data_IF_854489069131
#
_entry.id   IF_854489069131
#
_cell.length_a   1.000
_cell.length_b   1.000
_cell.length_c   1.000
_cell.angle_alpha   90.00
_cell.angle_beta   90.00
_cell.angle_gamma   90.00
#
_symmetry.space_group_name_H-M   'P 1'
#
loop_
_entity.id
_entity.type
_entity.pdbx_description
1 polymer ?
#
# COMPACT_ATOMS: atom_id res chain seq x y z
N UNK A 1 22.85 -0.58 -26.50
CA UNK A 1 21.71 -1.07 -25.68
C UNK A 1 22.24 -0.28 -24.48
N UNK A 2 21.53 0.56 -23.82
CA UNK A 2 21.95 0.75 -22.54
C UNK A 2 21.85 -0.39 -21.68
N UNK A 3 22.44 -0.05 -20.24
CA UNK A 3 22.70 -1.21 -19.56
C UNK A 3 22.63 -0.40 -17.96
N UNK A 4 22.13 -1.00 -16.95
CA UNK A 4 22.13 -1.09 -15.86
C UNK A 4 22.08 -1.74 -15.17
N UNK A 5 22.66 -1.60 -13.60
CA UNK A 5 22.97 -2.97 -12.87
C UNK A 5 20.98 -3.71 -12.57
N UNK A 6 20.80 -2.27 -11.97
CA UNK A 6 19.28 -2.66 -11.44
C UNK A 6 18.18 -1.25 -12.66
N UNK A 7 17.68 -2.39 -12.69
CA UNK A 7 16.56 -1.36 -13.88
C UNK A 7 14.73 -1.98 -13.00
N UNK A 8 14.09 -0.63 -12.60
CA UNK A 8 12.83 -0.77 -11.58
C UNK A 8 11.98 -0.52 -12.23
N UNK A 9 10.76 -1.14 -12.46
CA UNK A 9 9.54 -0.79 -13.28
C UNK A 9 8.95 -0.70 -12.29
N UNK A 10 8.22 0.47 -12.57
CA UNK A 10 7.05 1.23 -11.52
C UNK A 10 7.99 2.49 -10.50
N UNK A 11 7.58 3.82 -10.14
CA UNK A 11 7.90 4.42 -9.66
C UNK A 11 7.23 5.06 -8.34
N UNK A 12 6.61 4.48 -7.64
CA UNK A 12 5.69 4.07 -6.46
C UNK A 12 6.33 3.84 -5.56
N UNK A 13 6.41 4.01 -3.86
CA UNK A 13 6.70 3.61 -2.51
C UNK A 13 7.64 2.51 -3.00
N UNK A 14 7.41 1.18 -2.92
CA UNK A 14 8.15 0.53 -3.24
C UNK A 14 9.36 0.43 -4.38
N UNK A 15 9.75 1.06 -5.61
CA UNK A 15 10.31 1.53 -6.50
C UNK A 15 11.16 2.38 -6.31
N UNK A 16 10.63 3.40 -5.35
CA UNK A 16 11.39 4.39 -5.39
C UNK A 16 12.30 4.01 -3.97
N UNK A 17 12.00 3.23 -2.90
CA UNK A 17 12.88 2.66 -2.10
C UNK A 17 13.77 2.02 -2.27
N UNK A 18 13.59 1.49 -3.38
CA UNK A 18 14.47 0.31 -4.37
C UNK A 18 15.95 1.19 -4.76
N UNK A 19 15.28 2.25 -5.23
CA UNK A 19 15.93 3.05 -6.51
C UNK A 19 16.96 3.95 -5.68
N UNK A 20 16.13 4.37 -4.07
CA UNK A 20 16.84 5.59 -3.43
C UNK A 20 18.14 4.58 -2.88
N UNK A 21 17.63 3.56 -1.94
CA UNK A 21 19.29 2.50 -1.67
C UNK A 21 20.30 2.02 -2.41
N UNK A 22 19.61 1.99 -3.62
CA UNK A 22 20.57 1.13 -4.66
C UNK A 22 21.38 2.16 -5.21
N UNK A 23 20.79 3.28 -5.49
CA UNK A 23 21.83 4.35 -5.67
C UNK A 23 22.73 5.16 -4.58
N UNK A 24 22.22 4.97 -3.48
CA UNK A 24 23.22 5.60 -2.53
C UNK A 24 24.38 4.64 -2.04
N UNK A 25 24.06 3.03 -2.30
CA UNK A 25 25.07 2.27 -2.82
C UNK A 25 26.32 2.62 -3.99
N UNK A 26 25.74 2.82 -4.59
CA UNK A 26 26.73 3.56 -5.62
C UNK A 26 25.93 2.49 -7.12
N UNK A 27 25.01 1.69 -6.88
CA UNK A 27 24.16 0.67 -7.93
C UNK A 27 23.82 1.40 -9.24
N UNK A 28 24.39 1.36 -10.28
CA UNK A 28 23.67 1.88 -11.48
C UNK A 28 22.47 1.65 -11.60
N UNK A 29 21.73 2.68 -11.50
CA UNK A 29 19.94 2.16 -11.48
C UNK A 29 18.82 3.32 -12.39
N UNK A 30 18.23 2.27 -12.88
CA UNK A 30 17.27 3.44 -13.45
C UNK A 30 15.70 2.93 -13.02
N UNK A 31 14.86 3.92 -13.33
CA UNK A 31 13.42 3.78 -12.51
C UNK A 31 12.61 4.32 -13.76
N UNK A 32 11.72 3.07 -14.46
CA UNK A 32 11.05 3.39 -15.51
C UNK A 32 9.20 3.44 -14.78
N UNK A 33 8.76 4.86 -15.02
CA UNK A 33 7.22 5.53 -14.26
C UNK A 33 6.35 5.08 -15.79
N UNK A 34 5.41 4.52 -16.25
CA UNK A 34 4.62 5.23 -16.95
C UNK A 34 3.59 6.19 -16.76
N UNK A 35 3.55 6.72 -16.00
CA UNK A 35 2.57 7.94 -15.44
C UNK A 35 3.56 9.20 -15.75
N UNK A 36 3.26 10.31 -15.87
CA UNK A 36 3.85 11.53 -15.37
C UNK A 36 4.19 11.93 -13.87
N UNK A 37 5.30 13.00 -14.07
CA UNK A 37 5.69 13.03 -12.61
C UNK A 37 4.29 13.79 -11.70
N UNK A 38 4.46 13.56 -10.33
CA UNK A 38 3.69 13.80 -9.43
C UNK A 38 1.85 13.18 -9.97
N UNK A 39 1.82 12.42 -10.37
CA UNK A 39 0.65 11.24 -10.88
C UNK A 39 -0.13 11.19 -9.52
N UNK A 40 -1.72 10.81 -9.38
CA UNK A 40 -1.99 10.05 -8.65
C UNK A 40 -2.24 9.17 -8.91
N UNK A 41 -2.40 8.34 -7.70
CA UNK A 41 -2.50 6.67 -7.21
C UNK A 41 -4.06 6.51 -6.29
N UNK A 42 -4.91 5.89 -7.02
CA UNK A 42 -5.49 5.54 -5.80
C UNK A 42 -5.00 4.72 -4.38
N UNK A 43 -5.29 5.67 -3.42
CA UNK A 43 -4.94 5.22 -1.92
C UNK A 43 -5.93 6.01 -1.01
N UNK A 44 -5.55 5.20 0.49
CA UNK A 44 -6.60 6.27 1.44
C UNK A 44 -5.18 7.13 1.95
N UNK A 45 -4.07 7.47 1.43
CA UNK A 45 -2.82 8.56 1.61
C UNK A 45 -2.44 8.27 2.98
N UNK A 46 -3.25 7.03 3.84
CA UNK A 46 -2.54 7.11 5.24
C UNK A 46 -1.41 6.40 5.25
N UNK A 47 -0.33 6.42 6.38
CA UNK A 47 0.67 6.08 6.67
C UNK A 47 0.19 5.64 8.32
N UNK A 48 0.79 4.11 8.40
CA UNK A 48 1.21 3.78 9.92
C UNK A 48 2.65 4.48 10.76
N UNK A 49 2.77 4.11 11.39
CA UNK A 49 4.37 4.23 12.54
C UNK A 49 5.18 3.25 11.35
N UNK A 50 5.02 2.67 11.48
CA UNK A 50 5.83 1.43 10.62
C UNK A 50 6.36 2.33 8.89
N UNK A 51 5.49 2.70 8.07
CA UNK A 51 5.70 3.42 6.95
C UNK A 51 6.14 4.53 7.28
N UNK A 52 6.12 5.36 8.36
CA UNK A 52 6.81 6.54 8.70
C UNK A 52 8.12 6.33 8.98
N UNK A 53 8.12 4.90 9.99
CA UNK A 53 9.89 4.82 10.16
C UNK A 53 10.65 4.25 8.87
N UNK A 54 9.98 3.38 8.19
CA UNK A 54 10.57 3.15 6.92
C UNK A 54 10.72 4.92 5.89
N UNK A 55 9.94 5.68 6.29
CA UNK A 55 10.50 6.97 5.32
C UNK A 55 11.43 7.72 5.85
N UNK A 56 11.61 7.75 6.95
CA UNK A 56 12.69 8.26 7.86
C UNK A 56 14.33 7.53 7.57
N UNK A 57 14.24 6.33 7.31
CA UNK A 57 15.26 5.27 7.09
C UNK A 57 15.52 5.89 5.71
N UNK A 58 15.13 6.06 4.80
CA UNK A 58 14.79 6.95 3.29
C UNK A 58 15.76 8.02 3.67
N UNK A 59 15.83 8.72 5.11
CA UNK A 59 15.57 10.37 5.07
C UNK A 59 14.57 10.94 4.66
N UNK A 60 13.25 10.58 4.07
CA UNK A 60 12.15 11.69 3.52
C UNK A 60 12.10 12.92 4.82
N UNK A 61 11.96 14.08 3.85
CA UNK A 61 11.27 14.96 4.79
C UNK A 61 9.53 14.98 4.94
N UNK A 62 9.20 15.11 6.05
CA UNK A 62 7.78 14.78 5.89
C UNK A 62 7.00 15.71 6.64
N UNK A 63 7.65 16.97 6.41
CA UNK A 63 7.24 18.30 6.76
C UNK A 63 5.81 18.43 6.13
N UNK A 64 5.12 18.47 5.27
CA UNK A 64 4.49 18.44 4.03
C UNK A 64 3.48 17.23 3.98
N UNK A 65 3.41 15.95 5.06
CA UNK A 65 2.65 15.43 5.67
C UNK A 65 2.09 15.58 6.64
N UNK A 66 0.55 15.53 7.07
CA UNK A 66 0.09 15.96 8.22
C UNK A 66 -0.10 14.71 9.10
N UNK A 67 0.91 15.32 10.27
CA UNK A 67 1.03 14.32 11.07
C UNK A 67 -0.44 13.80 11.68
N UNK A 68 -0.59 12.74 11.93
CA UNK A 68 -1.18 11.80 13.21
C UNK A 68 -0.60 10.86 14.37
N UNK A 69 -1.94 11.23 15.23
CA UNK A 69 -1.34 10.75 16.70
C UNK A 69 -2.36 9.54 16.97
N UNK A 70 -2.88 8.96 16.36
CA UNK A 70 -4.21 7.80 16.29
C UNK A 70 -4.96 7.11 15.56
N UNK A 71 -5.74 6.00 16.10
CA UNK A 71 -6.68 6.04 15.00
C UNK A 71 -7.93 5.90 15.76
N UNK A 72 -9.16 6.58 15.34
CA UNK A 72 -10.69 6.50 15.44
C UNK A 72 -11.63 5.27 14.87
N UNK A 73 -11.50 4.26 16.14
CA UNK A 73 -12.28 3.79 15.42
C UNK A 73 -13.68 3.70 15.79
N UNK A 74 -14.81 3.53 15.01
CA UNK A 74 -16.42 3.62 14.89
C UNK A 74 -16.92 2.16 14.83
N UNK A 75 -17.61 1.71 15.41
CA UNK A 75 -18.23 0.63 15.41
C UNK A 75 -19.62 0.45 16.01
N UNK A 76 -20.67 0.92 15.52
CA UNK A 76 -21.94 1.18 16.00
C UNK A 76 -21.96 2.06 15.96
N UNK A 77 -22.37 2.64 17.63
CA UNK A 77 -22.28 3.48 18.56
C UNK A 77 -21.01 3.71 19.77
N UNK A 78 -20.31 2.69 19.39
CA UNK A 78 -18.91 3.04 20.05
C UNK A 78 -17.76 3.55 19.29
N UNK A 79 -17.83 4.55 20.13
CA UNK A 79 -16.10 5.27 19.57
C UNK A 79 -14.93 4.67 20.32
N UNK A 80 -13.40 4.53 19.84
CA UNK A 80 -12.48 4.27 20.31
C UNK A 80 -11.47 5.45 19.51
N UNK A 81 -10.54 6.43 20.33
CA UNK A 81 -9.62 6.87 19.69
C UNK A 81 -8.21 5.97 20.73
N UNK A 82 -7.59 5.86 19.96
CA UNK A 82 -6.36 4.96 20.30
C UNK A 82 -5.19 6.12 19.57
N UNK A 83 -3.73 6.20 20.44
CA UNK A 83 -2.71 6.42 20.28
C UNK A 83 -1.96 5.50 19.85
N UNK A 84 -0.82 5.71 18.64
CA UNK A 84 -0.37 4.99 18.14
C UNK A 84 0.97 4.33 19.29
N UNK A 85 1.07 3.53 19.47
CA UNK A 85 1.97 2.65 20.21
C UNK A 85 3.48 2.95 19.84
N UNK A 86 4.70 3.76 20.47
CA UNK A 86 5.32 4.10 20.54
C UNK A 86 6.34 2.35 20.71
N UNK A 87 7.21 1.96 19.92
CA UNK A 87 8.11 0.86 20.20
C UNK A 87 9.33 1.23 19.83
N UNK A 88 10.01 0.73 19.81
CA UNK A 88 11.85 1.03 19.86
C UNK A 88 12.26 0.34 18.76
N UNK A 89 10.95 0.14 17.40
CA UNK A 89 11.09 -0.24 15.80
C UNK A 89 10.74 1.02 15.55
N UNK A 90 9.76 1.72 15.39
CA UNK A 90 8.12 3.02 14.82
C UNK A 90 7.93 4.03 15.88
N UNK A 91 8.29 4.51 15.06
CA UNK A 91 7.54 6.48 15.81
C UNK A 91 6.12 6.25 16.49
N UNK A 92 6.00 6.36 17.59
CA UNK A 92 4.51 6.98 17.98
C UNK A 92 3.69 8.19 17.45
N UNK A 93 4.01 7.97 15.76
CA UNK A 93 2.71 8.85 15.11
C UNK A 93 2.81 7.91 13.44
N UNK A 94 1.43 8.38 13.05
CA UNK A 94 1.31 8.32 12.06
C UNK A 94 1.40 9.58 10.51
N UNK A 95 1.38 9.77 10.02
CA UNK A 95 0.62 10.53 8.86
C UNK A 95 -0.46 10.49 7.79
N UNK A 96 -0.94 11.25 7.64
CA UNK A 96 -1.33 11.48 5.57
C UNK A 96 -0.74 12.38 5.21
N UNK A 97 -0.45 11.77 3.83
CA UNK A 97 0.20 12.10 2.41
C UNK A 97 -0.12 11.86 1.49
N UNK A 98 -1.09 12.98 0.92
CA UNK A 98 -1.42 12.50 -0.69
C UNK A 98 -0.95 11.93 -1.67
N UNK A 99 -0.94 10.73 -2.23
CA UNK A 99 0.20 9.90 -3.19
C UNK A 99 0.90 11.12 -4.07
N UNK A 100 0.14 11.65 -4.95
CA UNK A 100 0.86 12.72 -5.58
C UNK A 100 2.25 13.24 -5.19
N UNK A 101 1.98 13.67 -3.73
CA UNK A 101 3.28 14.07 -2.95
C UNK A 101 4.14 13.34 -2.71
N UNK A 102 3.90 12.29 -1.77
CA UNK A 102 4.45 11.43 -1.32
C UNK A 102 5.08 10.78 -2.83
N UNK A 103 4.49 10.33 -3.64
CA UNK A 103 5.33 9.39 -4.81
C UNK A 103 6.35 10.72 -5.00
N UNK A 104 5.91 11.65 -5.44
CA UNK A 104 7.09 12.71 -5.90
C UNK A 104 8.18 12.87 -5.43
N UNK A 105 7.95 13.11 -3.62
CA UNK A 105 9.00 13.46 -3.04
C UNK A 105 9.94 12.32 -2.90
N UNK A 106 9.50 11.04 -3.31
CA UNK A 106 10.21 10.07 -2.99
C UNK A 106 11.48 9.57 -4.30
N UNK A 107 10.28 9.73 -5.40
CA UNK A 107 11.29 10.15 -6.46
C UNK A 107 12.02 11.25 -6.72
N UNK A 108 12.43 12.11 -6.08
CA UNK A 108 13.03 13.06 -6.36
C UNK A 108 14.38 12.77 -5.72
N UNK A 109 13.92 12.40 -4.18
CA UNK A 109 15.35 11.65 -3.48
C UNK A 109 16.29 10.50 -4.31
N UNK A 110 15.10 9.96 -4.87
CA UNK A 110 15.60 8.67 -5.95
C UNK A 110 16.68 9.51 -6.80
N UNK A 111 16.55 10.44 -7.59
CA UNK A 111 17.51 11.50 -8.70
C UNK A 111 18.41 11.92 -7.93
N UNK A 112 18.37 12.37 -7.12
CA UNK A 112 19.16 13.53 -5.71
C UNK A 112 20.71 12.30 -5.42
N UNK A 113 19.51 10.77 -5.16
CA UNK A 113 20.19 9.96 -4.90
C UNK A 113 21.46 9.34 -5.85
N UNK A 114 21.36 10.00 -7.14
CA UNK A 114 22.02 9.52 -8.39
C UNK A 114 21.04 8.39 -9.43
N UNK A 115 20.16 7.93 -8.90
CA UNK A 115 18.91 7.12 -9.75
C UNK A 115 18.63 7.95 -10.80
N UNK A 116 18.52 7.19 -12.19
CA UNK A 116 18.09 7.73 -13.70
C UNK A 116 17.10 7.64 -13.52
N UNK A 117 15.61 8.62 -13.49
CA UNK A 117 13.88 8.60 -13.23
C UNK A 117 13.55 9.05 -14.62
N UNK A 118 12.51 7.91 -15.19
CA UNK A 118 12.40 7.81 -16.56
C UNK A 118 10.51 8.36 -16.43
N UNK A 119 10.05 9.30 -16.49
CA UNK A 119 8.40 9.37 -16.55
C UNK A 119 8.28 9.12 -18.27
N UNK A 120 6.32 9.04 -17.97
CA UNK A 120 5.79 8.76 -19.42
C UNK A 120 6.42 7.27 -20.44
N UNK A 121 6.78 6.27 -19.43
CA UNK A 121 7.36 5.22 -20.08
C UNK A 121 7.02 4.24 -19.82
N UNK A 122 6.07 3.43 -20.24
CA UNK A 122 5.42 2.27 -19.93
C UNK A 122 6.65 1.35 -20.34
N UNK A 123 7.07 0.14 -19.82
CA UNK A 123 8.34 -0.59 -20.31
C UNK A 123 7.79 -2.43 -19.91
N UNK A 124 8.10 -3.28 -20.68
CA UNK A 124 7.98 -4.71 -20.36
C UNK A 124 9.58 -5.27 -19.99
N UNK A 125 9.15 -6.23 -19.33
CA UNK A 125 10.59 -7.15 -19.59
C UNK A 125 10.58 -8.03 -20.44
N UNK A 126 12.07 -8.19 -20.65
CA UNK A 126 12.95 -9.08 -21.58
C UNK A 126 12.90 -10.09 -21.08
N UNK A 127 12.58 -11.25 -21.43
CA UNK A 127 12.93 -12.52 -21.14
C UNK A 127 13.64 -13.31 -22.31
N UNK A 128 14.88 -14.04 -21.68
CA UNK A 128 15.62 -14.78 -22.80
C UNK A 128 15.17 -16.11 -23.63
N UNK A 129 15.58 -16.66 -24.02
CA UNK A 129 15.42 -18.38 -24.45
C UNK A 129 15.50 -19.02 -23.77
N UNK A 130 16.17 -18.62 -22.65
CA UNK A 130 16.75 -19.64 -21.04
C UNK A 130 15.63 -19.01 -19.44
N UNK A 131 15.12 -18.41 -19.98
CA UNK A 131 13.62 -18.32 -19.17
C UNK A 131 14.33 -16.79 -18.21
N UNK A 132 15.83 -16.23 -18.09
CA UNK A 132 16.49 -14.97 -17.90
C UNK A 132 15.52 -13.84 -17.73
N UNK A 133 14.94 -12.82 -17.06
CA UNK A 133 14.93 -11.58 -17.44
C UNK A 133 16.20 -10.99 -17.37
N UNK A 134 16.46 -10.20 -18.67
CA UNK A 134 17.88 -9.58 -18.99
C UNK A 134 17.88 -8.15 -19.22
N UNK A 135 16.74 -7.51 -18.59
CA UNK A 135 16.34 -6.02 -18.87
C UNK A 135 14.78 -5.76 -19.07
N UNK A 136 14.50 -4.64 -19.89
CA UNK A 136 13.25 -3.51 -20.35
C UNK A 136 13.01 -3.59 -22.05
N UNK A 137 12.12 -3.69 -22.34
CA UNK A 137 11.56 -3.01 -23.99
C UNK A 137 10.81 -1.53 -23.37
N UNK A 138 11.29 -0.45 -24.06
CA UNK A 138 10.13 0.54 -24.30
C UNK A 138 10.02 0.91 -25.26
N UNK A 139 9.51 1.73 -25.56
CA UNK A 139 8.84 2.22 -27.10
C UNK A 139 10.01 2.45 -27.85
N UNK A 140 11.03 2.96 -27.22
CA UNK A 140 12.45 3.88 -27.95
C UNK A 140 13.40 1.92 -28.27
N UNK A 141 13.52 1.83 -27.33
CA UNK A 141 14.90 0.67 -27.76
C UNK A 141 14.85 -0.05 -26.36
N UNK A 142 15.52 -0.71 -26.53
CA UNK A 142 15.91 -2.35 -25.23
C UNK A 142 17.16 -1.52 -24.53
N UNK A 143 16.66 -2.12 -23.12
CA UNK A 143 17.91 -1.57 -21.59
C UNK A 143 17.43 -3.11 -21.22
N UNK A 144 19.45 -2.92 -21.36
CA UNK A 144 19.50 -4.53 -20.19
C UNK A 144 20.06 -4.51 -18.67
N UNK A 145 19.62 -5.05 -17.99
CA UNK A 145 20.17 -5.35 -16.44
C UNK A 145 20.55 -6.13 -15.98
N UNK A 146 21.55 -6.69 -14.76
CA UNK A 146 22.14 -7.98 -14.03
C UNK A 146 20.22 -8.15 -13.22
N UNK A 147 19.58 -7.07 -12.82
CA UNK A 147 18.32 -7.38 -12.12
C UNK A 147 17.31 -6.37 -12.07
N UNK A 148 16.05 -7.07 -12.39
CA UNK A 148 14.79 -6.06 -13.25
C UNK A 148 14.04 -6.48 -11.54
N UNK A 149 13.80 -5.12 -11.18
CA UNK A 149 12.78 -5.06 -9.87
C UNK A 149 11.28 -4.82 -10.18
N UNK A 150 10.00 -5.81 -10.40
CA UNK A 150 8.94 -5.12 -10.29
C UNK A 150 8.28 -4.66 -9.57
N UNK A 151 8.04 -3.46 -9.46
CA UNK A 151 7.27 -2.62 -8.57
C UNK A 151 6.16 -1.63 -9.45
N UNK A 152 5.33 -2.52 -9.79
CA UNK A 152 4.51 -1.96 -11.20
C UNK A 152 3.48 -1.87 -10.52
N UNK A 153 3.06 -1.81 -8.85
CA UNK A 153 1.94 -2.50 -8.52
C UNK A 153 1.04 -3.26 -8.40
N UNK A 154 -0.10 -3.72 -7.92
CA UNK A 154 -1.14 -4.66 -8.09
C UNK A 154 -1.52 -5.33 -9.29
N UNK A 155 -1.32 -4.12 -10.46
CA UNK A 155 -2.07 -4.64 -11.76
C UNK A 155 -0.95 -4.39 -12.97
N UNK A 156 -0.66 -5.14 -13.77
CA UNK A 156 1.17 -4.23 -14.41
C UNK A 156 0.68 -5.75 -16.01
N UNK A 157 1.41 -5.43 -17.04
CA UNK A 157 1.37 -5.73 -18.21
C UNK A 157 3.24 -7.03 -17.75
N UNK A 158 3.59 -6.26 -16.73
CA UNK A 158 5.00 -6.46 -16.26
C UNK A 158 4.74 -8.24 -15.74
N UNK A 159 3.89 -8.13 -14.66
CA UNK A 159 3.55 -9.23 -14.22
C UNK A 159 3.03 -9.97 -15.01
N UNK A 160 2.64 -10.31 -15.63
CA UNK A 160 2.25 -11.23 -16.84
C UNK A 160 3.63 -12.09 -17.67
N UNK A 161 4.60 -10.95 -17.85
CA UNK A 161 5.39 -11.65 -18.81
C UNK A 161 6.69 -12.11 -17.96
N UNK A 162 6.45 -11.83 -16.26
CA UNK A 162 7.53 -12.52 -15.30
C UNK A 162 6.52 -14.33 -15.03
N UNK A 163 5.25 -14.06 -15.44
CA UNK A 163 4.35 -15.11 -14.79
C UNK A 163 4.66 -14.74 -13.15
N UNK A 164 4.53 -13.47 -12.53
CA UNK A 164 3.78 -13.36 -11.53
C UNK A 164 2.67 -12.63 -11.32
N UNK A 165 1.96 -12.87 -12.15
CA UNK A 165 0.03 -13.08 -12.02
C UNK A 165 -0.32 -13.27 -10.76
N UNK A 166 -1.53 -12.20 -10.40
CA UNK A 166 -1.85 -12.77 -8.92
C UNK A 166 -3.05 -14.11 -9.95
N UNK A 167 -3.16 -15.05 -8.85
CA UNK A 167 -4.19 -16.45 -8.80
C UNK A 167 -5.64 -15.57 -8.79
N UNK A 168 -6.72 -15.56 -10.25
CA UNK A 168 -7.78 -15.20 -10.13
C UNK A 168 -8.92 -15.52 -9.04
N UNK A 169 -8.74 -16.91 -8.43
CA UNK A 169 -8.95 -17.73 -7.30
C UNK A 169 -9.11 -16.72 -6.01
N UNK A 170 -7.58 -16.22 -5.75
CA UNK A 170 -7.01 -15.32 -4.60
C UNK A 170 -8.02 -14.74 -4.09
N UNK A 171 -8.22 -14.55 -2.60
CA UNK A 171 -8.90 -13.05 -2.11
C UNK A 171 -8.33 -12.03 -2.48
N UNK A 172 -9.15 -10.62 -2.44
CA UNK A 172 -8.53 -9.72 -2.60
C UNK A 172 -9.87 -8.62 -1.92
N UNK A 173 -9.16 -7.13 -1.81
CA UNK A 173 -10.07 -6.19 -1.38
C UNK A 173 -9.67 -5.29 -2.69
N UNK A 174 -11.55 -4.04 -2.90
CA UNK A 174 -11.62 -3.59 -3.51
C UNK A 174 -12.02 -2.21 -2.72
N UNK A 175 -11.49 -1.22 -3.34
CA UNK A 175 -11.27 0.26 -2.42
C UNK A 175 -11.74 1.05 -3.28
N UNK A 176 -12.58 1.96 -2.96
CA UNK A 176 -12.93 2.98 -3.54
C UNK A 176 -12.76 4.91 -2.79
N UNK A 177 -12.08 5.53 -3.53
CA UNK A 177 -11.66 6.70 -2.61
C UNK A 177 -11.88 8.10 -3.78
N UNK A 178 -12.50 9.32 -2.92
CA UNK A 178 -12.45 10.20 -3.53
C UNK A 178 -11.90 11.39 -2.53
N UNK A 179 -12.06 12.51 -2.45
CA UNK A 179 -11.54 13.84 -1.40
C UNK A 179 -12.79 14.37 -1.60
N UNK A 180 -12.87 15.63 0.05
CA UNK A 180 -13.89 16.36 0.21
C UNK A 180 -13.44 17.39 0.98
N UNK A 181 -13.57 18.47 1.00
CA UNK A 181 -13.54 19.74 2.13
C UNK A 181 -14.00 19.19 3.31
N UNK A 182 -13.82 19.73 4.21
CA UNK A 182 -13.89 19.86 5.86
C UNK A 182 -13.03 20.59 6.42
N UNK A 183 -13.69 21.42 7.76
CA UNK A 183 -13.25 22.10 8.57
C UNK A 183 -12.10 20.92 9.50
N UNK A 184 -12.30 19.86 9.61
CA UNK A 184 -11.53 18.75 10.67
C UNK A 184 -10.13 18.34 9.78
N UNK A 185 -10.21 19.04 8.72
CA UNK A 185 -8.96 18.59 8.25
C UNK A 185 -7.56 18.60 8.86
N UNK A 186 -6.83 19.07 9.85
CA UNK A 186 -6.26 18.91 11.23
C UNK A 186 -6.40 18.28 12.12
N UNK A 187 -7.70 16.98 12.39
CA UNK A 187 -8.01 16.00 13.21
C UNK A 187 -6.58 15.26 13.10
N UNK A 188 -6.26 15.22 14.77
CA UNK A 188 -5.00 14.29 15.03
C UNK A 188 -5.30 12.69 14.48
N UNK A 189 -6.39 12.15 14.47
CA UNK A 189 -6.71 11.05 14.15
C UNK A 189 -7.06 10.99 12.82
N UNK A 190 -6.88 9.19 12.47
CA UNK A 190 -7.58 9.00 11.01
C UNK A 190 -8.62 7.98 11.35
N UNK A 191 -10.03 7.97 10.95
CA UNK A 191 -11.03 7.19 11.20
C UNK A 191 -11.07 6.43 10.33
N UNK A 192 -11.62 5.25 10.83
CA UNK A 192 -12.29 3.97 10.41
C UNK A 192 -13.75 3.21 10.89
N UNK A 193 -14.30 3.48 9.96
CA UNK A 193 -15.62 3.11 10.19
C UNK A 193 -15.88 1.47 10.14
N UNK A 194 -16.45 1.10 10.88
CA UNK A 194 -16.41 -0.43 10.87
C UNK A 194 -17.54 -1.01 10.77
N UNK A 195 -18.49 -0.31 10.95
CA UNK A 195 -20.26 -0.66 10.47
C UNK A 195 -20.51 -0.11 9.28
N UNK A 196 -19.87 -0.42 8.35
CA UNK A 196 -20.21 0.56 6.83
C UNK A 196 -21.70 -0.32 6.64
N UNK A 197 -22.33 0.59 6.08
CA UNK A 197 -23.40 0.51 5.19
C UNK A 197 -24.06 0.66 3.66
N UNK A 198 -24.75 0.20 2.96
CA UNK A 198 -25.04 0.56 1.82
C UNK A 198 -26.09 0.79 1.53
N UNK A 199 -26.84 1.52 0.40
CA UNK A 199 -27.89 2.65 0.11
C UNK A 199 -29.38 2.01 0.80
N UNK A 200 -29.23 0.83 0.85
CA UNK A 200 -30.38 -0.21 1.52
C UNK A 200 -30.43 -0.21 3.41
N UNK A 201 -29.48 0.46 4.06
CA UNK A 201 -29.08 0.58 5.53
C UNK A 201 -28.28 -0.79 5.84
N UNK A 202 -28.14 -1.74 4.55
CA UNK A 202 -27.79 -3.22 4.94
C UNK A 202 -26.39 -2.92 5.48
N UNK A 203 -25.70 -3.89 6.16
CA UNK A 203 -24.22 -3.98 6.94
C UNK A 203 -23.50 -4.45 5.64
N UNK A 204 -22.50 -3.59 5.17
CA UNK A 204 -21.36 -4.50 4.32
C UNK A 204 -19.76 -4.83 4.60
N UNK A 205 -19.48 -6.06 4.87
CA UNK A 205 -18.27 -6.66 5.45
C UNK A 205 -16.93 -5.90 4.60
N UNK A 206 -16.59 -4.58 5.56
CA UNK A 206 -15.52 -4.29 4.92
C UNK A 206 -15.36 -2.67 5.57
N UNK A 207 -14.76 -1.59 5.55
CA UNK A 207 -14.78 -0.42 6.71
C UNK A 207 -15.16 0.94 5.43
N UNK A 208 -15.13 1.73 6.18
CA UNK A 208 -15.01 3.19 5.58
C UNK A 208 -14.02 4.15 6.43
N UNK A 209 -13.26 5.08 5.51
CA UNK A 209 -12.34 5.79 6.17
C UNK A 209 -12.79 7.05 5.89
N UNK A 210 -11.64 8.20 6.56
CA UNK A 210 -11.59 9.69 6.53
C UNK A 210 -10.21 10.19 7.34
N UNK A 211 -9.12 10.25 6.16
CA UNK A 211 -8.07 10.80 6.82
C UNK A 211 -7.41 11.93 6.12
N UNK A 212 -7.52 12.74 7.40
CA UNK A 212 -7.77 13.99 7.47
C UNK A 212 -5.96 14.36 6.76
N UNK A 213 -5.63 15.31 5.38
CA UNK A 213 -4.80 15.65 4.78
C UNK A 213 -3.97 17.12 4.89
N UNK A 214 -4.50 17.66 6.06
CA UNK A 214 -3.98 18.60 6.66
C UNK A 214 -3.74 20.45 5.86
N UNK A 215 -4.57 20.06 4.72
CA UNK A 215 -4.20 20.81 3.65
C UNK A 215 -5.82 21.61 2.80
N UNK A 216 -6.88 21.19 3.86
CA UNK A 216 -8.87 21.74 3.88
C UNK A 216 -9.00 20.42 4.00
N UNK A 217 -8.56 19.32 3.05
CA UNK A 217 -9.50 17.84 2.25
C UNK A 217 -9.15 16.86 3.49
N UNK A 218 -9.77 15.84 3.05
CA UNK A 218 -10.51 14.76 3.66
C UNK A 218 -10.00 14.03 2.80
N UNK A 219 -9.03 12.56 2.60
CA UNK A 219 -9.53 11.32 1.91
C UNK A 219 -10.63 10.48 2.96
N UNK A 220 -11.74 10.31 1.19
CA UNK A 220 -12.99 9.47 1.88
C UNK A 220 -13.22 8.40 1.12
N UNK A 221 -13.14 7.16 1.64
CA UNK A 221 -13.05 6.01 0.69
C UNK A 221 -13.91 4.68 1.85
N UNK A 222 -14.21 3.55 1.83
CA UNK A 222 -14.33 2.52 1.58
C UNK A 222 -14.13 1.46 0.92
N UNK A 223 -13.72 0.08 1.46
CA UNK A 223 -13.71 -0.89 0.81
C UNK A 223 -14.34 -2.01 1.82
N UNK A 224 -14.38 -2.93 0.45
CA UNK A 224 -14.51 -4.62 1.06
C UNK A 224 -14.30 -5.38 0.12
N UNK A 225 -14.03 -6.88 0.87
CA UNK A 225 -13.44 -7.60 0.58
C UNK A 225 -14.19 -9.12 -0.46
N UNK A 226 -13.34 -9.21 -1.12
CA UNK A 226 -14.11 -10.07 -1.86
C UNK A 226 -14.73 -11.37 -1.96
N UNK A 227 -14.35 -11.79 -0.38
CA UNK A 227 -14.83 -13.45 -0.06
C UNK A 227 -16.44 -12.98 0.68
N UNK A 228 -17.12 -11.36 0.79
CA UNK A 228 -18.25 -11.15 1.23
C UNK A 228 -19.27 -11.78 0.62
N UNK A 229 -20.32 -12.79 1.18
CA UNK A 229 -21.50 -12.59 0.35
C UNK A 229 -22.29 -11.48 -0.25
N UNK A 230 -22.10 -12.13 -1.87
CA UNK A 230 -23.08 -10.98 -2.48
C UNK A 230 -22.20 -9.70 -3.17
N UNK A 231 -20.97 -10.29 -3.00
CA UNK A 231 -19.86 -9.42 -3.28
C UNK A 231 -19.89 -8.61 -5.07
N UNK A 232 -20.36 -9.82 -5.59
CA UNK A 232 -20.39 -9.40 -6.86
C UNK A 232 -21.27 -8.40 -7.83
N UNK A 233 -22.95 -8.12 -6.61
CA UNK A 233 -23.94 -7.35 -6.79
C UNK A 233 -23.07 -5.85 -6.07
N UNK A 234 -21.98 -5.72 -5.57
CA UNK A 234 -21.75 -4.40 -4.61
C UNK A 234 -21.83 -3.47 -5.60
N UNK A 235 -22.65 -2.17 -5.58
CA UNK A 235 -22.11 -1.41 -6.43
C UNK A 235 -21.37 0.01 -5.73
N UNK A 236 -19.99 -0.03 -5.95
CA UNK A 236 -18.73 0.21 -5.14
C UNK A 236 -19.10 2.20 -5.07
N UNK A 237 -19.70 2.66 -5.84
CA UNK A 237 -20.01 4.14 -6.30
C UNK A 237 -21.50 4.37 -5.29
N UNK A 238 -21.97 3.63 -5.43
CA UNK A 238 -22.79 3.76 -4.25
C UNK A 238 -22.81 3.49 -2.89
N UNK A 239 -21.83 2.49 -2.41
CA UNK A 239 -21.49 2.17 -0.88
C UNK A 239 -20.45 3.57 -0.75
N UNK A 240 -20.11 3.94 -1.45
CA UNK A 240 -18.85 5.45 -1.12
C UNK A 240 -20.10 6.75 -1.25
N UNK A 241 -21.01 6.93 -2.05
CA UNK A 241 -22.15 7.91 -1.44
C UNK A 241 -22.77 7.97 -0.09
N UNK A 242 -23.06 5.95 -0.06
CA UNK A 242 -23.98 6.36 1.29
C UNK A 242 -22.98 6.49 2.59
N UNK A 243 -21.60 6.30 2.80
CA UNK A 243 -20.80 6.49 3.58
C UNK A 243 -20.45 7.97 3.69
N UNK A 244 -20.35 8.60 2.41
CA UNK A 244 -20.17 9.84 2.32
C UNK A 244 -21.49 10.74 3.07
N UNK A 245 -22.81 10.33 3.17
CA UNK A 245 -23.76 10.47 3.75
C UNK A 245 -23.87 10.31 5.15
N UNK A 246 -23.64 9.48 5.48
CA UNK A 246 -23.03 8.55 6.90
C UNK A 246 -22.04 9.57 7.52
N UNK A 247 -21.13 10.04 6.83
CA UNK A 247 -20.36 10.85 7.86
C UNK A 247 -20.51 12.46 7.90
N UNK A 248 -21.74 13.17 6.85
CA UNK A 248 -21.40 14.09 6.29
C UNK A 248 -21.87 15.58 7.55
N UNK A 249 -22.66 15.12 8.41
CA UNK A 249 -22.93 16.00 9.99
C UNK A 249 -21.59 15.72 10.88
N UNK A 250 -20.96 14.37 10.75
CA UNK A 250 -19.62 14.04 12.05
C UNK A 250 -18.80 14.83 11.80
N UNK A 251 -18.50 15.03 10.20
CA UNK A 251 -17.15 15.51 9.58
C UNK A 251 -17.28 16.69 8.57
N UNK A 252 -18.57 17.68 8.67
CA UNK A 252 -18.98 18.38 8.15
C UNK A 252 -17.98 18.41 6.71
N UNK A 253 -19.24 17.62 5.81
CA UNK A 253 -18.39 16.96 4.68
C UNK A 253 -18.81 17.98 3.38
N UNK A 254 -17.64 18.65 2.55
CA UNK A 254 -18.25 19.34 1.49
C UNK A 254 -18.38 18.41 0.39
N UNK A 255 -18.71 18.74 -0.72
CA UNK A 255 -18.78 18.03 -1.70
C UNK A 255 -17.94 17.11 -2.36
N UNK A 256 -17.83 16.51 -3.10
CA UNK A 256 -16.60 15.05 -3.90
C UNK A 256 -15.84 16.36 -4.63
N UNK A 257 -15.00 16.44 -4.41
CA UNK A 257 -13.61 17.67 -4.89
C UNK A 257 -13.14 16.82 -6.32
N UNK A 258 -13.35 15.21 -6.67
CA UNK A 258 -13.17 14.87 -7.37
C UNK A 258 -13.88 13.35 -8.14
N UNK A 259 -14.29 12.97 -8.75
CA UNK A 259 -14.94 11.45 -8.93
C UNK A 259 -14.18 10.56 -8.62
N UNK A 260 -15.41 9.30 -7.79
CA UNK A 260 -14.72 8.59 -6.93
C UNK A 260 -13.88 7.57 -8.03
N UNK A 261 -12.52 6.84 -7.88
CA UNK A 261 -11.99 6.06 -8.16
C UNK A 261 -11.84 4.98 -7.43
N UNK A 262 -11.77 3.20 -7.98
CA UNK A 262 -11.67 2.19 -7.11
C UNK A 262 -10.46 1.59 -7.93
N UNK A 263 -10.17 0.84 -6.93
CA UNK A 263 -8.72 0.08 -7.04
C UNK A 263 -8.86 -1.33 -6.30
N UNK A 264 -8.05 -2.40 -7.04
CA UNK A 264 -8.39 -3.69 -6.70
C UNK A 264 -6.39 -4.08 -5.52
N UNK A 265 -7.10 -4.21 -4.21
CA UNK A 265 -5.64 -4.90 -3.42
C UNK A 265 -5.78 -5.88 -3.33
N UNK A 266 -4.44 -6.51 -3.99
CA UNK A 266 -4.42 -8.11 -3.83
C UNK A 266 -3.30 -8.79 -2.73
N UNK A 267 -4.35 -9.09 -1.97
CA UNK A 267 -3.89 -9.54 -0.57
C UNK A 267 -3.50 -11.16 -0.50
N UNK A 268 -2.79 -11.59 -1.63
CA UNK A 268 -2.26 -13.35 -1.84
C UNK A 268 -0.98 -12.86 -1.87
N UNK A 269 -0.56 -13.99 -1.44
CA UNK A 269 0.94 -14.47 -2.02
C UNK A 269 1.16 -14.95 -3.72
N UNK A 270 2.25 -14.31 -4.04
CA UNK A 270 2.32 -14.00 -5.27
C UNK A 270 3.68 -15.18 -5.35
N UNK A 271 4.15 -15.32 -6.93
CA UNK A 271 5.41 -15.36 -6.92
C UNK A 271 6.52 -13.76 -6.84
N UNK A 272 7.59 -13.99 -6.21
CA UNK A 272 8.10 -13.11 -6.16
C UNK A 272 9.52 -13.07 -6.22
N UNK A 273 9.99 -14.03 -7.02
CA UNK A 273 11.15 -14.00 -7.73
C UNK A 273 11.15 -15.25 -8.83
N UNK A 274 12.40 -14.57 -9.73
CA UNK A 274 12.89 -15.99 -10.79
C UNK A 274 13.86 -15.18 -11.21
N UNK A 275 14.56 -16.08 -12.44
CA UNK A 275 15.58 -16.01 -13.16
C UNK A 275 15.98 -14.45 -13.65
N UNK A 276 16.58 -13.19 -12.84
CA UNK A 276 17.16 -12.07 -13.05
C UNK A 276 15.58 -11.03 -12.82
N UNK A 277 15.07 -11.22 -11.74
CA UNK A 277 14.29 -10.42 -11.38
C UNK A 277 13.40 -10.83 -9.89
N UNK A 278 12.94 -9.81 -9.28
CA UNK A 278 12.13 -9.99 -8.00
C UNK A 278 11.06 -8.91 -8.56
N UNK A 279 10.03 -9.62 -7.53
CA UNK A 279 8.60 -8.28 -7.31
C UNK A 279 8.79 -7.86 -6.12
N UNK A 280 8.85 -6.65 -5.64
CA UNK A 280 8.09 -5.74 -4.71
C UNK A 280 7.25 -5.32 -3.97
N UNK A 281 6.76 -5.23 -3.33
CA UNK A 281 5.39 -4.51 -2.35
C UNK A 281 3.97 -5.04 -2.97
N UNK A 282 3.40 -4.35 -3.70
CA UNK A 282 2.00 -4.56 -3.84
C UNK A 282 2.42 -5.65 -5.66
N UNK A 283 3.51 -5.45 -6.20
CA UNK A 283 3.63 -5.97 -7.26
C UNK A 283 3.82 -8.08 -6.89
N UNK A 284 4.15 -8.14 -5.34
CA UNK A 284 4.76 -9.21 -4.52
C UNK A 284 3.34 -10.32 -3.98
N UNK A 285 2.31 -9.28 -4.48
CA UNK A 285 1.06 -8.78 -2.91
C UNK A 285 0.81 -9.04 -1.53
N UNK A 286 2.29 -8.51 -1.45
CA UNK A 286 2.67 -8.10 -0.12
C UNK A 286 1.33 -6.42 0.54
N UNK A 287 0.37 -7.04 1.14
CA UNK A 287 -0.72 -5.79 1.28
C UNK A 287 -0.79 -6.52 2.84
N UNK A 288 -1.46 -6.17 3.59
CA UNK A 288 -1.85 -6.25 4.74
C UNK A 288 -3.22 -6.42 5.09
N UNK A 289 -3.75 -8.32 4.91
CA UNK A 289 -5.20 -8.57 4.42
C UNK A 289 -6.32 -7.78 5.51
N UNK A 290 -6.11 -7.71 6.82
CA UNK A 290 -6.81 -7.04 7.88
C UNK A 290 -7.09 -5.19 7.74
N UNK A 291 -6.24 -4.90 7.06
CA UNK A 291 -6.36 -3.34 7.25
C UNK A 291 -5.66 -2.65 5.63
N UNK A 292 -5.35 -3.19 4.86
CA UNK A 292 -5.55 -3.39 3.20
C UNK A 292 -3.92 -2.06 3.07
N UNK A 293 -3.33 -1.68 4.58
CA UNK A 293 -1.86 -1.07 4.26
C UNK A 293 -1.16 -1.71 3.06
N UNK A 294 -0.21 -1.52 2.80
CA UNK A 294 0.98 -1.95 1.72
C UNK A 294 2.11 -1.00 1.25
N UNK A 295 1.80 0.33 2.07
CA UNK A 295 3.17 1.21 1.81
C UNK A 295 4.32 1.02 2.41
N UNK A 296 4.05 0.50 3.19
CA UNK A 296 5.23 -0.12 4.84
C UNK A 296 5.87 -1.38 4.34
N UNK A 297 5.18 -2.35 3.30
CA UNK A 297 6.08 -3.41 2.99
C UNK A 297 6.60 -2.80 1.69
N UNK A 298 5.94 -1.94 0.90
CA UNK A 298 6.64 -1.56 -0.61
C UNK A 298 7.86 -0.87 0.00
N UNK A 299 8.03 -0.09 0.94
CA UNK A 299 8.97 0.71 1.52
C UNK A 299 10.59 -0.24 1.83
N UNK A 300 9.88 -1.17 2.76
CA UNK A 300 11.08 -2.24 3.17
C UNK A 300 11.14 -3.34 2.68
N UNK A 301 10.56 -3.68 1.62
CA UNK A 301 10.83 -4.61 0.97
C UNK A 301 11.74 -3.97 -0.72
N UNK A 302 11.35 -3.17 -0.80
CA UNK A 302 12.51 -2.08 -1.93
C UNK A 302 13.98 -1.80 -1.55
N UNK A 303 13.49 -1.35 -0.12
CA UNK A 303 15.02 -1.11 0.64
C UNK A 303 15.86 -2.61 0.51
N UNK A 304 14.90 -3.51 1.01
CA UNK A 304 15.87 -4.90 1.25
C UNK A 304 16.50 -5.57 0.17
N UNK A 305 15.36 -5.63 -1.10
CA UNK A 305 16.12 -5.91 -1.92
C UNK A 305 17.36 -5.44 -2.84
N UNK A 306 17.79 -4.12 -2.32
CA UNK A 306 18.94 -2.84 -3.33
C UNK A 306 20.20 -3.39 -2.22
N UNK A 307 19.59 -3.28 -0.62
CA UNK A 307 21.14 -4.24 0.57
C UNK A 307 21.32 -5.35 -0.21
N UNK A 308 20.49 -6.50 -0.60
CA UNK A 308 20.76 -7.61 -1.04
C UNK A 308 21.33 -7.48 -2.37
N UNK A 309 21.13 -6.80 -3.39
CA UNK A 309 22.24 -6.99 -4.30
C UNK A 309 23.23 -6.07 -4.31
N UNK A 310 23.59 -5.09 -3.55
CA UNK A 310 24.95 -4.42 -3.54
C UNK A 310 25.66 -5.83 -2.85
N UNK A 311 25.28 -6.66 -1.63
CA UNK A 311 25.92 -7.34 -0.55
C UNK A 311 26.70 -8.88 -1.54
N UNK A 312 25.43 -9.36 -2.47
CA UNK A 312 25.87 -10.35 -3.62
C UNK A 312 24.76 -10.33 -4.48
N UNK A 313 25.15 -10.08 -5.65
CA UNK A 313 24.10 -9.49 -6.73
C UNK A 313 23.89 -11.08 -7.56
N UNK A 314 24.56 -12.11 -7.32
CA UNK A 314 24.56 -13.68 -7.43
C UNK A 314 22.97 -13.68 -6.74
N UNK A 315 23.07 -13.95 -5.51
CA UNK A 315 21.93 -14.63 -4.71
C UNK A 315 20.54 -13.53 -3.98
N UNK A 316 21.21 -12.48 -4.57
CA UNK A 316 20.15 -11.41 -3.98
C UNK A 316 18.93 -11.79 -4.49
N UNK A 317 18.33 -12.04 -5.51
CA UNK A 317 16.95 -12.73 -5.73
C UNK A 317 16.34 -13.91 -4.44
N UNK A 318 17.35 -14.96 -5.04
CA UNK A 318 16.69 -16.13 -3.64
C UNK A 318 16.48 -15.43 -2.06
N UNK A 319 17.81 -14.66 -1.91
CA UNK A 319 17.55 -14.15 -0.56
C UNK A 319 16.65 -13.25 0.04
N UNK A 320 16.45 -12.83 -1.11
CA UNK A 320 15.04 -11.67 -0.93
C UNK A 320 13.67 -12.58 -0.72
N UNK A 321 13.70 -13.91 -1.56
CA UNK A 321 12.19 -14.21 -1.04
C UNK A 321 12.48 -14.63 -0.02
N UNK A 322 13.83 -16.00 0.20
CA UNK A 322 13.63 -16.07 2.09
C UNK A 322 13.55 -15.47 2.75
N UNK A 323 13.94 -14.18 2.95
CA UNK A 323 13.94 -13.22 4.24
C UNK A 323 12.56 -12.42 4.04
N UNK A 324 12.09 -12.00 2.95
CA UNK A 324 10.44 -11.88 2.64
C UNK A 324 9.47 -12.69 3.36
N UNK A 325 9.55 -13.79 2.96
CA UNK A 325 8.98 -15.13 3.56
C UNK A 325 8.66 -15.19 5.25
N UNK A 326 10.24 -15.35 5.48
CA UNK A 326 10.82 -15.36 7.06
C UNK A 326 9.88 -14.27 7.49
N UNK A 327 9.58 -12.73 7.32
CA UNK A 327 9.47 -11.60 7.63
C UNK A 327 7.79 -11.79 7.91
N UNK A 328 7.33 -11.96 6.54
CA UNK A 328 5.67 -11.73 6.46
C UNK A 328 5.07 -12.45 6.03
N UNK A 329 5.03 -13.87 5.51
CA UNK A 329 4.29 -14.94 5.24
C UNK A 329 3.73 -15.66 6.46
N UNK A 330 4.14 -15.56 7.80
CA UNK A 330 3.13 -16.01 8.55
C UNK A 330 2.22 -15.06 8.89
N UNK A 331 2.52 -13.52 9.05
CA UNK A 331 1.38 -12.76 9.20
C UNK A 331 0.56 -12.70 8.25
N UNK A 332 0.70 -12.43 6.82
CA UNK A 332 0.02 -12.08 5.98
C UNK A 332 -0.99 -13.22 5.77
N UNK A 333 -0.66 -14.75 5.98
CA UNK A 333 -1.27 -16.14 5.88
C UNK A 333 -2.57 -15.89 6.97
N UNK A 334 -2.19 -15.34 8.17
CA UNK A 334 -3.19 -15.26 9.48
C UNK A 334 -3.76 -14.77 8.72
N UNK A 335 -3.80 -13.14 8.48
CA UNK A 335 -4.51 -11.57 8.31
C UNK A 335 -5.45 -12.53 7.01
N UNK A 336 -4.53 -13.39 5.74
CA UNK A 336 -6.02 -13.53 5.03
C UNK A 336 -7.06 -14.69 5.38
N UNK A 337 -6.78 -15.50 6.43
CA UNK A 337 -7.55 -16.55 7.10
C UNK A 337 -8.56 -15.86 7.31
N UNK A 338 -8.33 -14.69 9.09
CA UNK A 338 -9.13 -13.79 9.04
C UNK A 338 -10.32 -13.41 8.40
N UNK A 339 -9.99 -12.80 6.83
CA UNK A 339 -10.18 -12.00 6.16
C UNK A 339 -11.46 -12.79 5.60
N UNK A 340 -11.36 -14.20 5.56
CA UNK A 340 -12.21 -15.06 5.27
C UNK A 340 -13.65 -14.77 6.53
N UNK A 341 -12.86 -15.12 7.58
CA UNK A 341 -13.96 -15.42 9.03
C UNK A 341 -14.94 -13.60 8.89
N UNK A 342 -14.53 -12.45 8.41
CA UNK A 342 -14.71 -11.41 8.97
C UNK A 342 -16.04 -11.03 7.43
N UNK A 343 -15.32 -11.50 6.32
CA UNK A 343 -16.67 -11.65 5.53
C UNK A 343 -18.11 -12.26 5.61
N UNK A 344 -18.40 -12.77 7.65
CA UNK A 344 -19.34 -13.56 7.33
C UNK A 344 -20.04 -12.28 8.65
N UNK A 345 -20.94 -11.43 8.37
CA UNK A 345 -22.02 -10.44 8.75
C UNK A 345 -22.01 -10.82 10.77
N UNK A 346 -22.21 -12.13 11.01
CA UNK A 346 -22.54 -12.51 12.30
C UNK A 346 -21.08 -12.31 12.95
N UNK A 347 -19.77 -13.11 12.39
CA UNK A 347 -18.58 -13.14 13.08
C UNK A 347 -18.10 -11.69 12.92
N UNK A 348 -18.33 -10.94 12.03
CA UNK A 348 -17.89 -9.65 12.21
C UNK A 348 -18.34 -9.08 13.15
N UNK A 349 -19.60 -8.46 13.37
CA UNK A 349 -20.41 -7.92 14.01
C UNK A 349 -20.09 -8.33 15.46
N UNK A 350 -19.58 -9.75 15.66
CA UNK A 350 -19.67 -10.00 17.70
C UNK A 350 -18.14 -9.50 17.41
N UNK A 351 -17.11 -10.16 16.39
CA UNK A 351 -15.80 -9.33 16.39
C UNK A 351 -15.14 -8.30 16.41
N UNK A 352 -16.11 -7.09 16.20
CA UNK A 352 -16.67 -5.48 16.33
C UNK A 352 -16.31 -5.28 17.83
N UNK A 353 -17.29 -6.12 18.30
CA UNK A 353 -17.90 -5.61 19.54
C UNK A 353 -16.82 -5.74 20.57
N UNK A 354 -16.29 -7.04 20.33
CA UNK A 354 -15.15 -7.68 21.08
C UNK A 354 -13.99 -6.86 20.95
N UNK A 355 -13.32 -6.19 20.11
CA UNK A 355 -12.21 -5.24 19.28
C UNK A 355 -12.40 -4.27 20.10
N UNK A 356 -13.48 -3.37 20.06
CA UNK A 356 -13.94 -2.24 20.72
C UNK A 356 -14.43 -2.20 22.36
N UNK A 357 -14.26 -3.18 22.43
CA UNK A 357 -15.43 -3.70 23.96
C UNK A 357 -13.86 -3.16 25.07
N UNK A 358 -12.95 -2.86 25.54
CA UNK A 358 -11.89 -1.73 26.33
C UNK A 358 -11.01 -1.72 25.18
N UNK A 359 -10.61 -0.58 26.27
CA UNK A 359 -9.22 0.14 25.29
C UNK A 359 -8.09 -0.51 25.09
N UNK A 360 -7.71 -1.42 26.35
CA UNK A 360 -7.09 -2.42 26.25
C UNK A 360 -6.88 -3.36 25.21
N UNK A 361 -8.10 -3.94 24.98
CA UNK A 361 -8.47 -4.79 23.75
C UNK A 361 -8.48 -4.05 22.24
N UNK A 362 -9.13 -3.01 22.41
CA UNK A 362 -8.83 -1.99 21.17
C UNK A 362 -7.22 -1.62 20.41
N UNK A 363 -6.82 -1.54 21.84
CA UNK A 363 -5.10 -1.38 21.85
C UNK A 363 -4.73 -2.41 20.99
N UNK A 364 -4.44 -3.80 21.66
CA UNK A 364 -4.39 -4.64 21.72
C UNK A 364 -4.61 -5.09 19.42
N UNK A 365 -5.95 -4.74 19.57
CA UNK A 365 -6.66 -5.22 17.68
C UNK A 365 -5.32 -3.69 16.93
N UNK A 366 -5.65 -2.66 17.76
CA UNK A 366 -4.61 -2.04 16.75
C UNK A 366 -3.09 -2.26 16.09
N UNK A 367 -2.44 -3.11 17.26
CA UNK A 367 -1.21 -3.18 17.23
C UNK A 367 -1.14 -4.32 16.18
N UNK A 368 -1.85 -5.69 16.92
CA UNK A 368 -2.04 -6.93 16.25
C UNK A 368 -2.54 -6.70 14.32
N UNK A 369 -3.41 -5.21 13.97
CA UNK A 369 -3.68 -5.59 12.68
C UNK A 369 -2.75 -4.13 12.07
N UNK A 370 -2.18 -3.66 12.17
CA UNK A 370 -1.09 -2.74 12.12
C UNK A 370 0.23 -3.53 12.18
N UNK A 371 0.32 -4.54 12.44
CA UNK A 371 1.61 -5.10 12.29
C UNK A 371 3.16 -4.46 13.29
N UNK A 372 2.14 -4.34 14.30
CA UNK A 372 3.16 -2.60 14.98
C UNK A 372 3.67 -3.53 16.10
N UNK A 373 3.82 -5.00 16.24
CA UNK A 373 4.34 -5.74 17.49
C UNK A 373 5.84 -5.77 17.46
N UNK A 374 6.34 -5.28 18.08
CA UNK A 374 7.94 -5.60 18.85
C UNK A 374 8.43 -7.22 18.41
N UNK A 375 8.86 -7.52 17.71
CA UNK A 375 9.01 -9.29 17.60
C UNK A 375 10.52 -9.17 17.74
#
# INVERSE_FOLDING_TARGET
MPHRDVIVIGGGPAGAAAAITAARHGVNVAVFEKGHYGRDKVCGDGLTPRAVGALQQLDINLNDAHRIQGLRMIAGTRVRELDWPQTSRFPGHGAVWPRRRLDAALMEVASEAGAETIYDTEVLPVVDDEGRCVGVDTPLQRWTADLVVLAAGAQGKAARVLGAERDPSEPFGLAIRTYAETPRHKDGHIEACLTLRDENDVAVPGYGWLFPAGDGTVNVGCGALSTMKGFKSLNLNKLCGSYHKQMLESWDLGPYLERPRAWRLPMSAQKRHGHGWVAVGDAAGLINPMNGEGIDYGLETGMLIADLFNADPSTAAETYDQQVGERFDGFLRTGRRFSFLIGHQAILRNGLRLAVGTDAIAQITLQVMGNLIDS
#
